data_IF_879620187167
#
_entry.id   IF_879620187167
#
_cell.length_a   1.000
_cell.length_b   1.000
_cell.length_c   1.000
_cell.angle_alpha   90.00
_cell.angle_beta   90.00
_cell.angle_gamma   90.00
#
_symmetry.space_group_name_H-M   'P 1'
#
loop_
_entity.id
_entity.type
_entity.pdbx_description
1 polymer ?
#
# COMPACT_ATOMS: atom_id res chain seq x y z
N UNK A 1 72.97 -16.43 0.04
CA UNK A 1 71.84 -15.62 -0.87
C UNK A 1 70.88 -16.17 -1.62
N UNK A 2 70.67 -17.71 -1.37
CA UNK A 2 69.46 -18.37 -1.30
C UNK A 2 68.75 -18.21 -0.26
N UNK A 3 69.07 -18.73 1.24
CA UNK A 3 68.61 -18.67 1.81
C UNK A 3 67.79 -17.52 2.42
N UNK A 4 68.06 -16.28 1.62
CA UNK A 4 67.11 -14.92 2.04
C UNK A 4 65.77 -14.94 0.96
N UNK A 5 66.22 -15.54 -0.07
CA UNK A 5 65.12 -15.69 -0.91
C UNK A 5 64.26 -16.65 -0.67
N UNK A 6 64.28 -17.36 0.27
CA UNK A 6 63.47 -18.47 0.48
C UNK A 6 62.77 -18.07 1.85
N UNK A 7 63.26 -17.23 2.51
CA UNK A 7 62.51 -16.57 3.54
C UNK A 7 61.41 -15.33 2.79
N UNK A 8 61.74 -14.90 1.95
CA UNK A 8 61.02 -14.11 1.58
C UNK A 8 59.78 -14.33 0.76
N UNK A 9 60.36 -15.74 -0.15
CA UNK A 9 59.12 -16.35 -0.62
C UNK A 9 58.31 -16.48 0.48
N UNK A 10 58.75 -17.67 1.88
CA UNK A 10 57.58 -18.05 2.84
C UNK A 10 56.82 -16.74 3.41
N UNK A 11 57.53 -15.48 3.75
CA UNK A 11 56.75 -14.64 3.93
C UNK A 11 55.67 -13.90 3.11
N UNK A 12 55.91 -13.92 2.10
CA UNK A 12 55.07 -13.15 0.82
C UNK A 12 53.75 -14.62 1.09
N UNK A 13 54.29 -15.78 0.81
CA UNK A 13 53.08 -16.49 1.03
C UNK A 13 52.16 -16.87 1.97
N UNK A 14 52.82 -16.87 3.26
CA UNK A 14 52.25 -16.58 4.42
C UNK A 14 50.84 -15.31 4.42
N UNK A 15 51.80 -14.04 4.02
CA UNK A 15 50.78 -12.86 3.80
C UNK A 15 49.41 -13.15 2.81
N UNK A 16 49.94 -13.79 2.10
CA UNK A 16 48.90 -13.91 1.22
C UNK A 16 47.66 -14.81 1.42
N UNK A 17 47.66 -16.05 1.94
CA UNK A 17 47.39 -16.77 3.01
C UNK A 17 45.98 -16.57 3.56
N UNK A 18 47.00 -15.49 4.34
CA UNK A 18 46.15 -14.48 5.91
C UNK A 18 45.23 -13.41 5.01
N UNK A 19 45.44 -12.87 3.94
CA UNK A 19 44.85 -11.82 3.47
C UNK A 19 43.67 -12.91 2.69
N UNK A 20 43.80 -14.14 2.51
CA UNK A 20 42.61 -15.04 1.50
C UNK A 20 41.50 -15.24 2.54
N UNK A 21 42.30 -15.41 3.89
CA UNK A 21 41.65 -16.51 4.99
C UNK A 21 40.54 -14.95 5.92
N UNK A 22 41.16 -13.73 5.34
CA UNK A 22 40.38 -12.48 5.75
C UNK A 22 39.32 -12.18 4.89
N UNK A 23 39.57 -12.05 3.95
CA UNK A 23 38.74 -12.28 2.80
C UNK A 23 37.41 -12.99 2.64
N UNK A 24 37.89 -14.50 3.20
CA UNK A 24 36.57 -15.67 3.73
C UNK A 24 36.11 -15.00 4.87
N UNK A 25 36.55 -14.81 5.67
CA UNK A 25 36.26 -14.01 6.77
C UNK A 25 34.77 -13.27 6.40
N UNK A 26 35.03 -12.24 5.51
CA UNK A 26 34.63 -11.11 5.72
C UNK A 26 33.52 -11.59 4.70
N UNK A 27 33.50 -12.51 3.36
CA UNK A 27 32.23 -13.17 3.07
C UNK A 27 31.57 -13.94 3.51
N UNK A 28 31.98 -14.70 4.72
CA UNK A 28 31.18 -15.14 5.91
C UNK A 28 30.13 -14.10 6.57
N UNK A 29 30.85 -12.98 6.92
CA UNK A 29 29.74 -12.08 7.22
C UNK A 29 29.13 -11.21 6.69
N UNK A 30 29.21 -11.45 5.31
CA UNK A 30 28.32 -10.41 4.50
C UNK A 30 27.06 -11.11 3.96
N UNK A 31 27.23 -12.96 4.43
CA UNK A 31 25.79 -13.60 4.11
C UNK A 31 24.90 -13.87 5.06
N UNK A 32 24.25 -13.12 5.18
CA UNK A 32 22.64 -13.81 6.45
C UNK A 32 22.61 -12.25 6.62
N UNK A 33 22.43 -11.21 6.11
CA UNK A 33 21.20 -10.66 6.34
C UNK A 33 20.05 -11.94 6.48
N UNK A 34 19.43 -12.30 7.78
CA UNK A 34 17.98 -13.15 7.79
C UNK A 34 17.49 -12.19 7.77
N UNK A 35 16.51 -12.20 6.63
CA UNK A 35 15.38 -11.36 6.40
C UNK A 35 14.47 -12.32 7.54
N UNK A 36 14.29 -11.78 8.68
CA UNK A 36 13.19 -11.87 9.40
C UNK A 36 12.14 -11.81 8.17
N UNK A 37 11.34 -12.75 8.15
CA UNK A 37 10.19 -13.37 7.75
C UNK A 37 9.36 -12.09 8.30
N UNK A 38 9.04 -11.08 7.97
CA UNK A 38 7.94 -10.39 8.74
C UNK A 38 6.21 -11.41 8.47
N UNK A 39 6.04 -11.79 9.33
CA UNK A 39 4.67 -12.73 9.13
C UNK A 39 3.52 -11.68 9.72
N UNK A 40 3.86 -10.73 10.01
CA UNK A 40 2.88 -10.09 10.81
C UNK A 40 2.23 -8.46 10.31
N UNK A 41 1.29 -7.98 10.76
CA UNK A 41 0.63 -6.92 10.11
C UNK A 41 -0.10 -6.77 8.65
N UNK A 42 -0.72 -5.48 8.67
CA UNK A 42 -1.44 -5.28 7.62
C UNK A 42 -0.66 -4.60 6.46
N UNK A 43 -0.57 -5.19 5.09
CA UNK A 43 -0.20 -4.43 3.67
C UNK A 43 -1.52 -4.02 3.33
N UNK A 44 -0.85 -2.69 2.89
CA UNK A 44 -2.00 -1.66 2.21
C UNK A 44 -1.95 -2.24 0.63
N UNK A 45 -2.76 -1.74 -0.36
CA UNK A 45 -2.55 -2.06 -1.44
C UNK A 45 -3.35 -0.71 -2.32
N UNK A 46 -3.21 -0.01 -2.92
CA UNK A 46 -3.73 1.21 -3.15
C UNK A 46 -4.09 1.34 -4.70
N UNK A 47 -4.98 1.46 -4.75
CA UNK A 47 -5.38 1.56 -6.81
C UNK A 47 -6.17 3.07 -6.84
N UNK A 48 -6.02 3.24 -8.26
CA UNK A 48 -6.84 4.54 -8.36
C UNK A 48 -7.81 4.59 -9.55
N UNK A 49 -7.02 3.92 -10.66
CA UNK A 49 -7.87 3.84 -11.82
C UNK A 49 -8.12 2.33 -12.46
N UNK A 50 -9.05 2.47 -13.44
CA UNK A 50 -9.21 0.75 -13.52
C UNK A 50 -9.90 0.97 -15.46
N UNK A 51 -9.15 0.35 -16.66
CA UNK A 51 -9.24 0.21 -17.67
C UNK A 51 -9.25 1.85 -18.33
N UNK A 52 -8.56 3.12 -17.40
CA UNK A 52 -8.38 3.91 -18.24
C UNK A 52 -6.95 3.54 -19.52
N UNK A 53 -6.86 4.33 -20.45
CA UNK A 53 -5.43 4.15 -21.34
C UNK A 53 -4.77 5.57 -21.08
N UNK A 54 -4.98 6.68 -20.19
CA UNK A 54 -4.58 8.12 -20.20
C UNK A 54 -3.30 8.33 -19.34
N UNK A 55 -3.82 7.65 -18.02
CA UNK A 55 -2.75 8.16 -16.75
C UNK A 55 -1.97 6.38 -16.33
N UNK A 56 -1.40 6.02 -17.00
CA UNK A 56 -0.62 4.54 -17.01
C UNK A 56 0.03 3.98 -15.34
N UNK A 57 0.44 5.49 -14.85
CA UNK A 57 1.20 5.31 -13.38
C UNK A 57 0.18 5.22 -11.94
N UNK A 58 -1.28 5.77 -12.25
CA UNK A 58 -2.36 5.29 -11.99
C UNK A 58 -3.57 4.68 -12.25
N UNK A 59 -3.32 3.98 -12.93
CA UNK A 59 -4.37 2.59 -13.77
C UNK A 59 -4.02 1.38 -13.97
N UNK A 60 -5.11 0.84 -13.39
CA UNK A 60 -4.43 -0.74 -13.82
C UNK A 60 -5.56 -1.41 -14.96
N UNK A 61 -5.19 -2.12 -15.02
CA UNK A 61 -6.10 -3.06 -16.10
C UNK A 61 -7.13 -4.35 -15.35
N UNK A 62 -8.41 -4.79 -15.46
CA UNK A 62 -9.13 -5.42 -14.45
C UNK A 62 -8.51 -6.99 -14.66
N UNK A 63 -7.85 -7.29 -15.49
CA UNK A 63 -7.21 -8.60 -15.71
C UNK A 63 -6.55 -8.79 -14.91
N UNK A 64 -5.39 -7.65 -14.05
CA UNK A 64 -4.02 -7.92 -13.47
C UNK A 64 -4.87 -7.43 -12.21
N UNK A 65 -5.83 -6.82 -12.22
CA UNK A 65 -6.80 -6.73 -10.42
C UNK A 65 -7.06 -7.78 -9.95
N UNK A 66 -7.72 -8.64 -10.76
CA UNK A 66 -8.46 -9.77 -10.57
C UNK A 66 -7.69 -10.83 -10.28
N UNK A 67 -5.96 -10.85 -11.27
CA UNK A 67 -4.97 -11.65 -10.79
C UNK A 67 -4.59 -11.19 -9.38
N UNK A 68 -4.46 -10.08 -8.78
CA UNK A 68 -3.73 -9.64 -7.28
C UNK A 68 -4.86 -10.19 -6.43
N UNK A 69 -6.16 -10.28 -6.70
CA UNK A 69 -6.90 -10.84 -5.69
C UNK A 69 -7.07 -12.28 -5.66
N UNK A 70 -6.99 -13.04 -6.82
CA UNK A 70 -6.58 -14.18 -6.68
C UNK A 70 -4.78 -14.80 -6.25
N UNK A 71 -4.08 -14.19 -6.06
CA UNK A 71 -2.21 -14.10 -5.91
C UNK A 71 -2.54 -13.99 -3.90
N UNK A 72 -3.63 -13.10 -3.54
CA UNK A 72 -3.85 -13.21 -2.33
C UNK A 72 -4.56 -14.29 -1.47
N UNK A 73 -5.47 -14.99 -2.56
CA UNK A 73 -6.41 -15.97 -1.90
C UNK A 73 -5.60 -17.25 -2.27
N UNK A 74 -4.79 -17.55 -3.17
CA UNK A 74 -3.62 -18.48 -3.13
C UNK A 74 -2.97 -18.86 -2.72
N UNK A 75 -2.38 -17.97 -1.49
CA UNK A 75 -1.35 -17.83 -1.00
C UNK A 75 -1.65 -17.71 0.75
N UNK A 76 -2.86 -17.52 1.23
CA UNK A 76 -3.52 -17.91 2.07
C UNK A 76 -3.44 -16.68 2.72
N UNK A 77 -3.54 -15.40 2.48
CA UNK A 77 -3.18 -14.46 2.90
C UNK A 77 -5.12 -13.96 3.21
N UNK A 78 -5.55 -13.01 4.32
CA UNK A 78 -6.89 -12.59 4.38
C UNK A 78 -7.12 -11.17 3.68
N UNK A 79 -8.22 -10.97 3.77
CA UNK A 79 -8.54 -9.89 3.05
C UNK A 79 -8.94 -9.16 4.78
N UNK A 80 -8.21 -7.67 4.78
CA UNK A 80 -8.25 -7.11 6.27
C UNK A 80 -9.74 -6.41 6.41
N UNK A 81 -10.55 -6.34 6.76
CA UNK A 81 -11.91 -5.37 7.01
C UNK A 81 -11.19 -4.57 7.85
N UNK A 82 -11.63 -3.39 7.08
CA UNK A 82 -11.56 -2.17 7.99
C UNK A 82 -12.20 -1.81 9.29
N UNK A 83 -12.98 -2.53 9.50
CA UNK A 83 -14.18 -2.03 10.88
C UNK A 83 -13.17 -2.67 12.30
N UNK A 84 -12.37 -3.54 11.68
CA UNK A 84 -11.68 -4.46 12.86
C UNK A 84 -10.24 -3.56 13.09
N UNK A 85 -10.02 -2.18 12.70
CA UNK A 85 -8.63 -1.37 12.64
C UNK A 85 -8.05 -1.16 13.56
N UNK A 86 -9.07 -0.73 14.78
CA UNK A 86 -8.72 -0.44 16.01
C UNK A 86 -8.29 -1.54 17.28
N UNK A 87 -9.07 -2.55 16.64
CA UNK A 87 -8.52 -4.22 17.74
C UNK A 87 -7.48 -4.68 16.85
N UNK A 88 -7.27 -4.47 15.46
CA UNK A 88 -6.13 -5.58 14.79
C UNK A 88 -5.16 -4.92 15.09
N UNK A 89 -5.14 -3.17 15.09
CA UNK A 89 -3.23 -2.29 14.96
C UNK A 89 -3.09 -2.21 15.74
N UNK A 90 -3.42 -3.06 17.42
CA UNK A 90 -2.66 -2.94 18.91
C UNK A 90 -2.41 -4.71 18.93
N UNK A 91 -2.95 -5.56 17.79
CA UNK A 91 -2.47 -6.90 18.18
C UNK A 91 -1.45 -7.38 17.56
N UNK A 92 -0.29 -7.59 18.13
CA UNK A 92 1.01 -7.79 17.39
C UNK A 92 0.83 -9.27 17.06
N UNK A 93 0.06 -9.85 17.03
CA UNK A 93 -0.28 -11.65 16.70
C UNK A 93 -1.23 -11.95 15.86
N UNK A 94 -1.11 -10.89 14.94
CA UNK A 94 -2.29 -10.73 13.41
C UNK A 94 -1.42 -11.64 12.53
N UNK A 95 -1.70 -12.17 11.94
CA UNK A 95 -1.63 -12.54 10.56
C UNK A 95 -1.67 -11.79 9.43
N UNK A 96 -0.67 -12.18 8.33
CA UNK A 96 -0.72 -11.02 7.36
C UNK A 96 -1.83 -10.87 6.87
N UNK A 97 -2.49 -9.68 6.62
CA UNK A 97 -3.51 -9.51 5.51
C UNK A 97 -3.75 -8.20 5.10
N UNK A 98 -4.36 -8.03 4.01
CA UNK A 98 -4.24 -7.06 2.61
C UNK A 98 -5.52 -6.27 3.06
N UNK A 99 -4.90 -5.42 3.26
CA UNK A 99 -5.88 -3.73 2.96
C UNK A 99 -6.35 -3.50 1.65
N UNK A 100 -7.43 -3.23 1.10
CA UNK A 100 -7.19 -3.26 -0.40
C UNK A 100 -8.00 -1.57 -0.09
N UNK A 101 -7.55 -0.41 -0.72
CA UNK A 101 -7.45 1.01 -1.07
C UNK A 101 -7.72 1.84 -1.73
N UNK A 102 -8.78 2.59 -2.32
CA UNK A 102 -9.21 2.67 -3.88
C UNK A 102 -9.17 4.72 -3.63
N UNK A 103 -8.11 5.28 -4.02
CA UNK A 103 -8.10 6.64 -4.36
C UNK A 103 -8.84 7.12 -5.26
N UNK A 104 -9.27 8.47 -4.82
CA UNK A 104 -10.13 9.80 -5.57
C UNK A 104 -11.64 9.14 -6.17
N UNK A 105 -11.96 8.27 -5.74
CA UNK A 105 -13.09 7.83 -6.05
C UNK A 105 -13.48 8.02 -7.60
N UNK A 106 -12.78 7.86 -8.82
CA UNK A 106 -12.86 7.86 -10.09
C UNK A 106 -13.86 6.67 -10.68
N UNK A 107 -14.66 7.39 -11.84
CA UNK A 107 -15.83 6.77 -12.35
C UNK A 107 -15.54 5.46 -12.67
N UNK A 108 -14.00 5.29 -12.84
CA UNK A 108 -13.69 3.75 -13.56
C UNK A 108 -13.47 2.98 -12.49
N UNK A 109 -13.55 3.02 -11.36
CA UNK A 109 -13.67 1.94 -10.32
C UNK A 109 -14.81 2.01 -10.25
N UNK A 110 -16.05 2.73 -10.42
CA UNK A 110 -17.27 2.21 -10.19
C UNK A 110 -17.65 1.48 -11.43
N UNK A 111 -17.37 1.88 -12.68
CA UNK A 111 -17.77 1.02 -13.91
C UNK A 111 -17.37 -0.54 -14.21
N UNK A 112 -15.54 -0.63 -13.50
CA UNK A 112 -15.34 -1.27 -14.03
C UNK A 112 -14.86 -2.62 -12.70
N UNK A 113 -14.49 -1.98 -11.40
CA UNK A 113 -14.12 -3.19 -10.24
C UNK A 113 -14.64 -3.23 -8.83
N UNK A 114 -16.26 -2.19 -9.01
CA UNK A 114 -16.85 -2.19 -8.19
C UNK A 114 -17.64 -3.20 -8.03
N UNK A 115 -18.01 -3.66 -9.51
CA UNK A 115 -18.69 -5.03 -9.90
C UNK A 115 -18.81 -6.49 -9.16
N UNK A 116 -16.95 -6.02 -9.48
CA UNK A 116 -16.38 -7.63 -9.04
C UNK A 116 -16.08 -7.69 -7.45
N UNK A 117 -16.04 -6.32 -7.09
CA UNK A 117 -15.83 -6.64 -5.35
C UNK A 117 -17.27 -6.74 -4.82
N UNK A 118 -17.64 -6.04 -5.50
CA UNK A 118 -19.23 -6.27 -4.71
C UNK A 118 -19.55 -7.98 -5.03
N UNK A 119 -19.58 -8.62 -6.25
CA UNK A 119 -19.61 -9.72 -6.31
C UNK A 119 -19.21 -10.75 -5.47
N UNK A 120 -17.52 -10.50 -5.32
CA UNK A 120 -16.95 -11.46 -4.15
C UNK A 120 -16.93 -10.56 -3.11
N UNK A 121 -17.52 -10.01 -2.74
CA UNK A 121 -17.96 -9.02 -0.79
C UNK A 121 -16.21 -9.08 -0.12
N UNK A 122 -15.39 -8.56 -1.30
CA UNK A 122 -14.15 -8.16 -0.65
C UNK A 122 -13.44 -6.50 -0.23
N UNK A 123 -13.21 -6.62 0.76
CA UNK A 123 -13.40 -5.65 1.80
C UNK A 123 -12.45 -4.35 1.54
N UNK A 124 -12.95 -3.48 1.02
CA UNK A 124 -12.19 -1.99 0.71
C UNK A 124 -12.35 -0.66 1.50
N UNK A 125 -11.27 0.37 1.18
CA UNK A 125 -12.08 1.60 1.80
C UNK A 125 -11.41 2.61 0.10
N UNK A 126 -12.59 3.08 -0.11
CA UNK A 126 -13.03 4.49 -1.03
C UNK A 126 -12.77 5.51 -0.26
N UNK A 127 -11.45 6.17 -0.51
CA UNK A 127 -11.22 7.48 -0.14
C UNK A 127 -11.84 8.48 -1.48
N UNK A 128 -12.26 9.96 -0.80
CA UNK A 128 -12.94 10.53 -1.80
C UNK A 128 -12.89 11.93 -1.31
N UNK A 129 -12.51 12.41 -2.55
CA UNK A 129 -12.39 14.49 -1.95
C UNK A 129 -13.72 14.56 -2.42
N UNK A 130 -13.70 15.87 -1.38
CA UNK A 130 -15.36 16.44 -1.53
C UNK A 130 -15.48 17.34 -2.71
N UNK A 131 -14.90 17.94 -3.24
CA UNK A 131 -15.09 19.15 -4.13
C UNK A 131 -14.79 18.28 -5.69
N UNK A 132 -14.21 16.67 -5.93
CA UNK A 132 -14.31 16.33 -6.88
C UNK A 132 -15.83 15.50 -7.24
N UNK A 133 -16.61 15.10 -6.45
CA UNK A 133 -18.21 14.39 -6.27
C UNK A 133 -18.94 15.07 -7.48
N UNK A 134 -19.17 14.38 -8.42
CA UNK A 134 -19.81 15.14 -9.55
C UNK A 134 -19.62 15.15 -10.84
N UNK A 135 -17.91 15.75 -10.49
CA UNK A 135 -17.37 16.38 -11.65
C UNK A 135 -17.05 15.24 -12.49
N UNK A 136 -16.95 15.70 -13.81
CA UNK A 136 -16.84 14.93 -14.71
C UNK A 136 -15.04 13.40 -14.71
N UNK A 137 -15.90 12.31 -14.66
CA UNK A 137 -14.75 11.16 -14.41
C UNK A 137 -14.85 10.59 -13.09
N UNK A 138 -15.46 11.44 -12.01
CA UNK A 138 -15.51 10.80 -10.98
C UNK A 138 -16.98 10.72 -10.39
N UNK A 139 -16.69 9.76 -9.42
CA UNK A 139 -18.09 9.14 -8.79
C UNK A 139 -19.24 10.14 -8.73
N UNK A 140 -20.67 9.87 -8.81
CA UNK A 140 -21.55 10.85 -8.04
C UNK A 140 -21.94 10.41 -6.94
N UNK A 141 -23.06 11.56 -5.88
CA UNK A 141 -23.13 11.70 -4.64
C UNK A 141 -23.75 9.98 -4.05
N UNK A 142 -25.01 10.16 -5.47
CA UNK A 142 -25.63 8.63 -5.27
C UNK A 142 -24.75 7.20 -5.28
N UNK A 143 -23.66 7.24 -5.96
CA UNK A 143 -23.61 6.21 -6.78
C UNK A 143 -21.82 5.97 -5.20
N UNK A 144 -21.73 7.16 -4.81
CA UNK A 144 -20.91 6.62 -3.83
C UNK A 144 -21.56 6.46 -2.34
N UNK A 145 -22.81 6.38 -1.91
CA UNK A 145 -23.91 6.27 -1.12
C UNK A 145 -24.71 4.65 -1.66
N UNK A 146 -24.71 4.66 -3.16
CA UNK A 146 -25.02 3.22 -3.29
C UNK A 146 -23.47 2.06 -2.66
N UNK A 147 -21.98 2.18 -3.15
CA UNK A 147 -20.91 1.53 -2.38
C UNK A 147 -21.25 1.24 -0.79
N UNK A 148 -21.26 2.74 -0.16
CA UNK A 148 -21.15 2.82 1.54
C UNK A 148 -22.30 1.65 1.99
N UNK A 149 -23.60 1.81 1.75
CA UNK A 149 -24.50 0.80 1.63
C UNK A 149 -24.02 -0.56 1.76
N UNK A 150 -23.28 -0.92 1.73
CA UNK A 150 -22.50 -2.54 1.64
C UNK A 150 -21.48 -2.64 2.93
N UNK A 151 -21.88 -3.78 3.90
CA UNK A 151 -21.08 -3.56 4.84
C UNK A 151 -19.78 -3.93 5.01
N UNK A 152 -19.02 -4.32 3.53
CA UNK A 152 -17.37 -4.75 3.66
C UNK A 152 -16.93 -3.50 2.61
N UNK A 153 -18.03 -2.14 2.40
CA UNK A 153 -17.08 -0.83 1.52
C UNK A 153 -17.19 -0.05 2.59
N UNK A 154 -16.05 0.75 2.71
CA UNK A 154 -16.19 1.53 3.63
C UNK A 154 -15.69 3.21 2.78
N UNK A 155 -16.55 4.14 3.06
CA UNK A 155 -15.80 5.83 2.82
C UNK A 155 -14.41 6.05 3.87
N UNK A 156 -13.46 6.62 2.81
CA UNK A 156 -12.46 7.04 3.50
C UNK A 156 -12.68 8.78 2.90
N UNK A 157 -12.33 9.39 4.02
CA UNK A 157 -12.01 11.10 3.83
C UNK A 157 -10.78 11.23 2.49
N UNK A 158 -10.54 11.75 1.97
CA UNK A 158 -9.63 12.47 1.42
C UNK A 158 -9.06 13.69 0.86
N UNK A 159 -9.18 14.74 2.03
CA UNK A 159 -9.44 16.20 1.86
C UNK A 159 -10.70 16.79 1.21
N UNK A 160 -10.97 18.23 0.80
CA UNK A 160 -11.33 18.62 0.06
C UNK A 160 -10.97 18.87 -0.93
N UNK A 161 -9.80 19.31 -1.51
CA UNK A 161 -9.73 19.96 -2.34
C UNK A 161 -8.68 19.20 -3.05
N UNK A 162 -8.38 17.71 -3.07
CA UNK A 162 -7.12 17.33 -3.38
C UNK A 162 -5.76 17.58 -4.07
N UNK A 163 -5.37 18.87 -3.37
CA UNK A 163 -4.59 19.68 -3.56
C UNK A 163 -3.49 19.13 -2.91
N UNK A 164 -1.53 19.42 -2.75
CA UNK A 164 -0.41 19.21 -2.57
C UNK A 164 -0.54 20.05 -1.20
N UNK A 165 -0.91 19.12 -0.05
CA UNK A 165 -0.83 19.81 1.02
C UNK A 165 0.34 20.12 2.07
N UNK A 166 1.53 19.57 1.56
CA UNK A 166 3.01 20.70 1.66
C UNK A 166 3.21 21.91 1.41
N UNK A 167 2.28 21.94 0.41
CA UNK A 167 2.48 23.86 0.12
C UNK A 167 1.29 24.42 0.63
N UNK A 168 0.24 24.01 1.28
CA UNK A 168 -0.44 24.58 2.49
C UNK A 168 -0.05 25.41 3.50
N UNK A 169 0.13 26.78 3.68
CA UNK A 169 0.00 27.27 5.34
C UNK A 169 -0.90 26.39 6.21
N UNK A 170 -1.25 26.75 7.61
CA UNK A 170 -2.10 25.66 8.81
C UNK A 170 -3.18 26.62 8.48
N UNK A 171 -3.50 27.24 7.74
CA UNK A 171 -4.76 27.96 8.02
C UNK A 171 -5.46 27.72 6.90
N UNK A 172 -4.86 27.43 5.97
CA UNK A 172 -5.25 26.80 4.49
C UNK A 172 -5.40 25.51 4.50
N UNK A 173 -4.36 24.85 5.22
CA UNK A 173 -4.95 23.12 5.51
C UNK A 173 -6.08 23.26 5.96
N UNK A 174 -6.38 23.82 7.51
CA UNK A 174 -6.80 23.51 8.32
C UNK A 174 -8.68 24.16 7.62
N UNK A 175 -8.16 25.05 6.70
CA UNK A 175 -10.01 24.83 5.95
C UNK A 175 -9.95 24.21 5.10
N UNK A 176 -9.00 23.36 4.76
CA UNK A 176 -9.28 22.13 3.88
C UNK A 176 -10.06 20.97 4.01
N UNK A 177 -9.39 20.72 5.21
CA UNK A 177 -9.71 19.44 6.30
C UNK A 177 -11.06 19.51 6.60
N UNK A 178 -11.51 20.75 7.37
CA UNK A 178 -12.61 21.15 8.27
C UNK A 178 -13.79 21.16 7.15
N UNK A 179 -13.66 21.39 6.04
CA UNK A 179 -14.90 21.26 4.95
C UNK A 179 -15.03 19.99 4.11
N UNK A 180 -13.96 18.87 4.22
CA UNK A 180 -14.15 17.64 3.76
C UNK A 180 -14.78 16.86 5.02
N UNK A 181 -14.30 17.27 5.74
CA UNK A 181 -15.07 16.45 7.23
C UNK A 181 -16.44 16.99 7.72
N UNK A 182 -16.92 18.09 7.46
CA UNK A 182 -18.21 18.97 7.09
C UNK A 182 -19.40 18.20 5.91
N UNK A 183 -19.12 18.00 5.08
CA UNK A 183 -19.23 17.61 4.16
C UNK A 183 -19.34 15.76 4.15
N UNK A 184 -18.47 15.02 4.74
CA UNK A 184 -18.59 13.81 4.76
C UNK A 184 -19.27 13.46 6.10
N UNK A 185 -19.57 14.44 7.42
CA UNK A 185 -20.52 14.30 8.49
C UNK A 185 -21.99 14.60 8.06
N UNK A 186 -22.21 15.69 7.24
CA UNK A 186 -23.37 15.53 6.40
C UNK A 186 -23.92 14.52 5.56
N UNK A 187 -23.23 13.79 5.00
CA UNK A 187 -23.50 13.02 3.78
C UNK A 187 -23.49 11.41 3.94
N UNK A 188 -22.72 11.28 4.69
CA UNK A 188 -22.45 9.97 4.87
C UNK A 188 -22.53 9.13 6.31
N UNK A 189 -23.03 7.74 6.68
CA UNK A 189 -23.37 7.73 7.61
C UNK A 189 -21.85 7.00 8.75
N UNK A 190 -21.01 6.48 7.82
CA UNK A 190 -19.71 6.06 8.60
C UNK A 190 -18.43 6.99 7.78
N UNK A 191 -17.70 7.57 8.52
CA UNK A 191 -16.32 7.92 7.95
C UNK A 191 -15.14 7.45 8.90
N UNK A 192 -14.38 6.51 8.18
CA UNK A 192 -12.86 6.37 8.70
C UNK A 192 -12.48 7.55 8.39
N UNK A 193 -11.72 7.91 9.14
CA UNK A 193 -11.27 9.44 9.87
C UNK A 193 -9.48 8.75 9.71
#
# INVERSE_FOLDING_TARGET
MIEKKILSLAASITKLVIINLFLLQTNLYATEKKYEKDEKGILSLMYHRFEENKYPSTNIKMDVFKKHMEIIKNNNFEFFDPKDFEKEFYNVKVNKKILITIDDAFLSFYKNAWPFLKENQIPFILFTSTETIGNKGYMTMDQLKEVESYSFAYLGNHSHSHEYMVEFDFEKYTKDINKSIEIFNAQFNYCLL
#
